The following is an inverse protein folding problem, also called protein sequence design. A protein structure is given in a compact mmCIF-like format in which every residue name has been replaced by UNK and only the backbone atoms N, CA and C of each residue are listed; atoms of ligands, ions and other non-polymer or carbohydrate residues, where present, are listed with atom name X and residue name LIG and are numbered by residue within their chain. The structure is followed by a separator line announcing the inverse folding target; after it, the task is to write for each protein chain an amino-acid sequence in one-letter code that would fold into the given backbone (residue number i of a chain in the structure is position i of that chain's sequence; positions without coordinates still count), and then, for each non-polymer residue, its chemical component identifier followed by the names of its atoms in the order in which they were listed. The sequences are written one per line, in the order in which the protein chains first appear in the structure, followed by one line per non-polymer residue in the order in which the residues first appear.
data_IF_097746131343
#
_entry.id   IF_097746131343
#
_cell.length_a   1.000
_cell.length_b   1.000
_cell.length_c   1.000
_cell.angle_alpha   90.00
_cell.angle_beta   90.00
_cell.angle_gamma   90.00
#
_symmetry.space_group_name_H-M   'P 1'
#
loop_
_entity.id
_entity.type
_entity.pdbx_description
1 polymer ?
#
# COMPACT_ATOMS: atom_id res chain seq x y z
N UNK A 1 9.13 38.46 -9.61
CA UNK A 1 9.59 37.82 -8.81
C UNK A 1 10.07 36.16 -8.70
N UNK A 2 11.38 35.95 -8.27
CA UNK A 2 11.84 34.61 -8.88
C UNK A 2 10.55 33.57 -7.93
N UNK A 3 10.49 32.16 -9.23
CA UNK A 3 9.24 31.36 -8.70
C UNK A 3 10.38 30.66 -7.07
N UNK A 4 9.20 30.28 -6.60
CA UNK A 4 9.39 29.53 -5.21
C UNK A 4 10.23 28.27 -5.76
N UNK A 5 11.34 27.79 -4.93
CA UNK A 5 12.30 26.52 -5.13
C UNK A 5 11.31 25.54 -4.30
N UNK A 6 10.88 24.46 -5.01
CA UNK A 6 10.22 23.18 -4.53
C UNK A 6 10.89 21.91 -4.79
N UNK A 7 10.52 20.88 -3.87
CA UNK A 7 11.13 19.78 -3.88
C UNK A 7 9.79 19.00 -4.59
N UNK A 8 10.54 18.16 -5.95
CA UNK A 8 9.20 17.48 -7.03
C UNK A 8 8.67 16.32 -6.26
N UNK A 9 9.15 15.69 -5.39
CA UNK A 9 8.91 14.54 -5.06
C UNK A 9 8.27 14.12 -3.69
N UNK A 10 8.02 15.19 -3.02
CA UNK A 10 6.65 15.01 -2.29
C UNK A 10 5.47 14.35 -2.65
N UNK A 11 5.06 13.61 -1.69
CA UNK A 11 3.24 13.60 -2.66
C UNK A 11 1.90 14.81 -1.43
N UNK A 12 1.09 14.89 -2.26
CA UNK A 12 0.32 15.70 -1.97
C UNK A 12 -0.72 15.09 -0.32
N UNK A 13 -0.27 16.07 0.26
CA UNK A 13 -0.56 16.10 1.97
C UNK A 13 0.95 15.03 2.83
N UNK A 14 1.77 14.64 2.42
CA UNK A 14 2.86 14.00 2.65
C UNK A 14 4.22 14.71 2.47
N UNK A 15 4.28 15.73 2.74
CA UNK A 15 5.37 16.56 2.34
C UNK A 15 6.47 16.62 3.41
N UNK A 16 5.92 16.27 4.64
CA UNK A 16 6.87 16.34 5.92
C UNK A 16 7.26 14.60 6.46
N UNK A 17 6.56 13.65 5.56
CA UNK A 17 6.63 12.42 4.79
C UNK A 17 6.94 11.94 3.88
N UNK A 18 7.83 11.85 3.08
CA UNK A 18 7.63 11.86 1.79
C UNK A 18 8.00 10.06 1.39
N UNK A 19 8.51 9.16 2.22
CA UNK A 19 8.45 7.81 1.94
C UNK A 19 6.91 7.20 2.39
N UNK A 20 5.83 7.97 2.76
CA UNK A 20 4.69 6.89 3.09
C UNK A 20 4.21 6.88 1.76
N UNK A 21 3.31 5.53 1.50
CA UNK A 21 3.00 5.27 0.46
C UNK A 21 1.34 5.57 0.36
N UNK A 22 0.88 5.86 -1.13
CA UNK A 22 -0.30 6.06 -1.72
C UNK A 22 -0.87 5.88 -1.24
N UNK A 23 -2.31 6.09 -0.67
CA UNK A 23 -3.56 6.02 -0.28
C UNK A 23 -4.48 6.88 -0.52
N UNK A 24 -5.13 6.76 -1.95
CA UNK A 24 -6.09 6.51 -2.97
C UNK A 24 -7.66 7.13 -1.94
N UNK A 25 -8.19 6.05 -1.29
CA UNK A 25 -9.10 5.90 -0.31
C UNK A 25 -9.16 6.88 0.37
N UNK A 26 -7.83 7.24 1.30
CA UNK A 26 -8.12 8.45 1.97
C UNK A 26 -7.38 10.26 1.95
N UNK A 27 -6.85 10.25 0.40
CA UNK A 27 -6.70 11.02 -0.12
C UNK A 27 -6.81 10.92 -1.80
N UNK A 28 -8.08 11.38 -2.20
CA UNK A 28 -8.30 11.42 -4.00
C UNK A 28 -7.27 11.80 -4.91
N UNK A 29 -6.14 13.04 -4.54
CA UNK A 29 -5.24 12.87 -5.39
C UNK A 29 -4.00 12.22 -5.43
N UNK A 30 -4.32 11.68 -4.74
CA UNK A 30 -2.95 9.85 -4.75
C UNK A 30 -3.66 8.92 -6.15
N UNK A 31 -4.55 9.32 -6.42
CA UNK A 31 -5.02 8.19 -7.82
C UNK A 31 -4.05 8.85 -8.86
N UNK A 32 -3.49 9.93 -9.08
CA UNK A 32 -3.07 10.66 -10.21
C UNK A 32 -1.70 10.25 -9.98
N UNK A 33 -0.83 9.70 -9.19
CA UNK A 33 0.51 9.26 -8.62
C UNK A 33 0.90 8.08 -8.91
N UNK A 34 0.53 6.91 -9.59
CA UNK A 34 0.32 5.81 -9.61
C UNK A 34 1.34 5.69 -11.06
N UNK A 35 2.67 5.44 -10.66
CA UNK A 35 3.55 4.87 -11.76
C UNK A 35 3.57 3.56 -12.10
N UNK A 36 3.44 2.99 -13.63
CA UNK A 36 3.73 1.86 -13.92
C UNK A 36 5.26 1.33 -13.72
N UNK A 37 5.73 1.41 -12.65
CA UNK A 37 6.95 0.63 -12.65
C UNK A 37 6.87 -0.79 -11.64
N UNK A 38 8.11 -1.17 -11.44
CA UNK A 38 7.77 -2.71 -10.22
C UNK A 38 6.84 -3.57 -10.79
N UNK A 39 6.32 -3.52 -11.99
CA UNK A 39 5.39 -4.57 -12.38
C UNK A 39 3.92 -4.72 -11.63
N UNK A 40 3.62 -3.07 -10.66
CA UNK A 40 2.54 -2.85 -9.88
C UNK A 40 1.50 -2.46 -10.88
N UNK A 41 1.56 -1.85 -12.22
CA UNK A 41 0.29 -1.91 -13.07
C UNK A 41 -0.47 -3.49 -13.26
N UNK A 42 0.46 -4.09 -14.30
CA UNK A 42 0.23 -5.51 -14.52
C UNK A 42 -0.58 -6.39 -13.59
N UNK A 43 0.14 -6.36 -12.17
CA UNK A 43 -0.52 -6.85 -10.99
C UNK A 43 -1.84 -6.24 -10.22
N UNK A 44 -2.15 -4.78 -10.68
CA UNK A 44 -3.40 -4.20 -10.51
C UNK A 44 -4.47 -4.79 -11.55
N UNK A 45 -3.89 -4.76 -12.74
CA UNK A 45 -4.91 -4.99 -13.94
C UNK A 45 -5.08 -6.84 -13.57
N UNK A 46 -3.93 -7.90 -12.85
CA UNK A 46 -5.07 -9.06 -12.56
C UNK A 46 -5.49 -8.83 -11.47
N UNK A 47 -5.72 -8.23 -10.42
CA UNK A 47 -6.69 -7.83 -9.62
C UNK A 47 -7.84 -7.31 -10.35
N UNK A 48 -8.38 -6.49 -11.07
CA UNK A 48 -9.20 -6.38 -11.68
C UNK A 48 -9.69 -7.51 -12.47
N UNK A 49 -9.25 -8.22 -13.12
CA UNK A 49 -9.70 -8.80 -14.06
C UNK A 49 -10.06 -10.33 -12.86
N UNK A 50 -9.06 -10.71 -11.92
CA UNK A 50 -9.94 -11.36 -10.63
C UNK A 50 -11.08 -11.32 -9.71
N UNK A 51 -10.96 -9.90 -10.01
CA UNK A 51 -12.06 -9.47 -8.70
C UNK A 51 -13.45 -9.48 -9.27
N UNK A 52 -13.31 -9.05 -10.77
CA UNK A 52 -14.40 -9.46 -11.46
C UNK A 52 -15.85 -8.06 -11.60
N UNK A 53 -16.89 -8.76 -11.25
CA UNK A 53 -18.01 -8.05 -10.87
C UNK A 53 -18.22 -7.85 -9.44
N UNK A 54 -17.47 -8.14 -8.71
CA UNK A 54 -17.54 -8.35 -7.21
C UNK A 54 -18.75 -9.02 -6.67
N UNK A 55 -18.91 -9.98 -7.60
CA UNK A 55 -20.34 -11.07 -7.33
C UNK A 55 -19.90 -11.90 -6.43
N UNK A 56 -18.33 -12.46 -6.46
CA UNK A 56 -17.80 -13.78 -5.49
C UNK A 56 -17.48 -12.78 -3.91
N UNK A 57 -17.49 -11.51 -4.70
CA UNK A 57 -16.71 -10.86 -3.15
C UNK A 57 -18.52 -10.63 -1.95
N UNK A 58 -19.35 -10.19 -2.80
CA UNK A 58 -20.58 -10.24 -1.67
C UNK A 58 -21.40 -11.05 -1.41
N UNK A 59 -20.93 -11.94 -2.02
CA UNK A 59 -21.46 -13.22 -1.86
C UNK A 59 -20.68 -14.45 -1.24
N UNK A 60 -19.88 -14.40 -0.83
CA UNK A 60 -18.70 -15.42 -0.25
C UNK A 60 -17.30 -14.63 0.55
N UNK A 61 -16.95 -13.34 0.41
CA UNK A 61 -15.85 -12.40 0.65
C UNK A 61 -15.08 -13.28 -0.03
N UNK A 62 -13.83 -12.34 -0.20
CA UNK A 62 -12.45 -12.59 -0.72
C UNK A 62 -11.23 -12.06 -0.13
N UNK A 63 -9.98 -12.50 -0.21
CA UNK A 63 -8.67 -12.12 0.12
C UNK A 63 -7.79 -12.14 -1.24
N UNK A 64 -7.61 -11.42 -0.91
CA UNK A 64 -5.82 -10.78 -1.71
C UNK A 64 -4.53 -10.62 -1.22
N UNK A 65 -3.84 -11.09 -1.64
CA UNK A 65 -2.34 -11.47 -1.17
C UNK A 65 -1.53 -10.54 -2.41
N UNK A 66 -0.54 -9.43 -1.79
CA UNK A 66 0.62 -8.67 -2.60
C UNK A 66 1.91 -9.42 -1.89
N UNK A 67 2.83 -9.86 -2.75
CA UNK A 67 4.17 -10.64 -2.52
C UNK A 67 4.63 -9.55 -3.14
N UNK A 68 6.20 -9.68 -2.68
CA UNK A 68 7.22 -9.13 -3.92
C UNK A 68 8.32 -8.69 -2.51
N UNK A 69 9.84 -8.18 -2.94
CA UNK A 69 10.47 -7.99 -1.81
C UNK A 69 10.30 -6.42 -1.35
N UNK A 70 11.01 -5.98 -0.24
CA UNK A 70 10.60 -4.76 0.54
C UNK A 70 11.21 -3.80 -0.29
N UNK A 71 10.27 -2.47 0.04
CA UNK A 71 10.06 -1.43 -1.08
C UNK A 71 9.64 -1.87 -2.21
N UNK A 72 9.10 -2.74 -2.90
CA UNK A 72 8.59 -2.61 -4.43
C UNK A 72 7.23 -2.55 -4.25
N UNK A 73 6.54 -1.37 -3.62
CA UNK A 73 5.16 -0.94 -3.92
C UNK A 73 3.93 -1.69 -3.50
N UNK A 74 4.32 -2.96 -2.68
CA UNK A 74 3.36 -3.55 -2.11
C UNK A 74 2.31 -2.51 -1.65
N UNK A 75 2.55 -2.07 -0.50
CA UNK A 75 1.73 -1.70 0.26
C UNK A 75 1.18 -0.31 -0.73
N UNK A 76 1.35 0.49 -1.54
CA UNK A 76 0.84 1.28 -2.85
C UNK A 76 -0.23 0.61 -3.33
N UNK A 77 0.71 -0.47 -4.15
CA UNK A 77 -0.92 -1.89 -4.42
C UNK A 77 -1.92 -2.19 -3.97
N UNK A 78 -1.85 -2.52 -2.55
CA UNK A 78 -2.92 -2.99 -1.99
C UNK A 78 -3.92 -1.56 -1.29
N UNK A 79 -3.21 -0.58 -1.23
CA UNK A 79 -3.93 0.93 -1.49
C UNK A 79 -4.82 0.82 -2.85
N UNK A 80 -4.35 0.84 -3.63
CA UNK A 80 -4.91 0.97 -4.70
C UNK A 80 -6.04 0.42 -5.07
N UNK A 81 -5.59 -1.18 -4.83
CA UNK A 81 -6.74 -1.76 -5.07
C UNK A 81 -8.32 -1.74 -3.92
N UNK A 82 -7.75 -1.42 -3.02
CA UNK A 82 -8.86 -0.97 -2.13
C UNK A 82 -9.48 0.50 -2.47
N UNK A 83 -9.09 0.84 -3.10
CA UNK A 83 -9.60 2.49 -3.57
C UNK A 83 -10.62 2.14 -4.58
N UNK A 84 -10.16 1.06 -5.79
CA UNK A 84 -10.90 0.78 -7.19
C UNK A 84 -11.83 -0.06 -6.15
N UNK A 85 -12.06 -1.03 -5.50
CA UNK A 85 -13.27 -2.10 -4.86
C UNK A 85 -13.77 -0.79 -4.24
N UNK A 86 -13.74 0.33 -3.72
CA UNK A 86 -14.42 0.98 -3.07
C UNK A 86 -15.18 1.85 -4.03
N UNK A 87 -14.61 2.26 -5.31
CA UNK A 87 -15.18 2.86 -6.09
C UNK A 87 -16.22 1.74 -7.24
N UNK A 88 -16.14 0.90 -6.96
CA UNK A 88 -16.77 -0.02 -8.01
C UNK A 88 -18.22 -0.31 -7.01
N UNK A 89 -17.84 -0.40 -5.47
CA UNK A 89 -19.42 -0.67 -5.06
C UNK A 89 -20.20 0.59 -4.96
N UNK A 90 -19.30 1.59 -4.65
CA UNK A 90 -20.03 2.78 -5.38
C UNK A 90 -20.91 3.07 -6.52
N UNK A 91 -20.40 2.65 -7.61
CA UNK A 91 -21.12 2.55 -8.79
C UNK A 91 -22.95 1.63 -8.44
N UNK A 92 -22.72 0.94 -7.42
CA UNK A 92 -23.85 -0.03 -7.32
C UNK A 92 -24.64 0.20 -5.87
N UNK A 93 -24.62 1.96 -5.73
CA UNK A 93 -24.99 2.17 -4.32
C UNK A 93 -24.67 1.14 -3.33
N UNK A 94 -23.34 0.87 -3.28
CA UNK A 94 -23.09 0.24 -2.02
C UNK A 94 -21.85 1.52 -1.29
N UNK A 95 -21.37 1.13 -0.34
CA UNK A 95 -20.38 1.97 0.52
C UNK A 95 -19.19 0.95 0.66
N UNK A 96 -17.89 0.78 0.06
CA UNK A 96 -16.83 0.58 0.56
C UNK A 96 -16.26 1.17 1.35
N UNK A 97 -16.39 0.25 2.93
CA UNK A 97 -15.60 0.75 4.65
C UNK A 97 -14.52 0.46 3.75
N UNK A 98 -13.20 1.11 3.91
CA UNK A 98 -12.11 0.76 3.93
C UNK A 98 -11.24 1.05 5.70
N UNK A 99 -10.95 -0.35 6.24
CA UNK A 99 -10.41 -0.28 7.63
C UNK A 99 -9.16 -0.27 7.42
N UNK A 100 -8.27 0.55 7.97
CA UNK A 100 -6.71 0.37 7.71
C UNK A 100 -6.17 -0.76 9.21
N UNK A 101 -6.09 -1.38 9.30
CA UNK A 101 -5.29 -2.37 10.65
C UNK A 101 -3.67 -2.22 10.37
N UNK A 102 -3.48 -2.03 9.50
CA UNK A 102 -1.77 -2.66 9.20
C UNK A 102 -0.99 -1.87 10.38
N UNK A 103 -1.18 -0.94 10.93
CA UNK A 103 -0.67 -0.60 12.07
C UNK A 103 -1.24 -0.36 13.66
N UNK A 104 -2.20 -1.88 13.96
CA UNK A 104 -2.51 -2.32 14.68
C UNK A 104 -2.13 -3.01 16.07
N UNK A 105 -1.18 -3.65 15.37
CA UNK A 105 -0.40 -4.41 16.21
C UNK A 105 0.71 -4.51 16.78
N UNK A 106 0.90 -4.52 18.10
CA UNK A 106 2.27 -3.75 18.63
C UNK A 106 3.73 -4.50 17.92
N UNK A 107 4.65 -3.78 18.04
CA UNK A 107 5.69 -4.01 17.00
C UNK A 107 6.86 -4.57 17.70
N UNK A 108 6.56 -4.83 19.10
CA UNK A 108 7.45 -4.98 20.08
C UNK A 108 7.62 -6.06 20.63
N UNK A 109 6.74 -7.24 20.38
CA UNK A 109 6.22 -8.51 21.22
C UNK A 109 5.66 -9.40 19.59
N UNK A 110 6.02 -10.71 20.08
CA UNK A 110 5.85 -11.68 19.20
C UNK A 110 4.08 -12.58 19.74
N UNK A 111 3.31 -11.86 18.54
CA UNK A 111 2.26 -12.61 19.06
C UNK A 111 1.91 -14.12 18.01
N UNK A 112 1.24 -14.57 18.82
CA UNK A 112 0.52 -15.70 18.22
C UNK A 112 -0.75 -15.52 17.20
N UNK A 113 -0.64 -16.44 16.17
CA UNK A 113 -1.84 -16.05 15.26
C UNK A 113 -2.95 -16.15 15.88
N UNK A 114 -3.23 -16.69 16.81
CA UNK A 114 -4.72 -16.51 17.78
C UNK A 114 -4.60 -15.10 18.64
N UNK A 115 -3.31 -14.52 18.63
CA UNK A 115 -3.68 -13.36 19.42
C UNK A 115 -3.74 -12.12 18.65
N UNK A 116 -2.94 -12.50 17.36
CA UNK A 116 -2.97 -11.61 16.18
C UNK A 116 -4.40 -10.95 15.86
N UNK A 117 -5.09 -12.05 15.72
CA UNK A 117 -6.42 -12.06 15.44
C UNK A 117 -7.46 -11.84 16.16
N UNK A 118 -7.06 -11.97 17.27
CA UNK A 118 -7.93 -11.31 18.46
C UNK A 118 -7.79 -9.88 18.15
N UNK A 119 -6.79 -9.40 18.49
CA UNK A 119 -6.39 -7.93 18.22
C UNK A 119 -7.22 -7.29 17.47
N UNK A 120 -6.96 -7.97 16.12
CA UNK A 120 -7.43 -7.68 14.77
C UNK A 120 -8.63 -7.00 14.67
N UNK A 121 -9.55 -8.14 15.19
CA UNK A 121 -11.07 -8.43 15.47
C UNK A 121 -11.42 -7.72 16.09
N UNK A 122 -10.86 -7.25 17.68
CA UNK A 122 -11.35 -6.45 18.72
C UNK A 122 -11.23 -4.90 17.91
N UNK A 123 -9.78 -4.37 17.13
CA UNK A 123 -9.77 -3.47 16.65
C UNK A 123 -10.20 -3.21 15.50
N UNK A 124 -10.83 -3.81 15.03
CA UNK A 124 -11.89 -3.74 13.57
C UNK A 124 -13.69 -3.36 14.23
N UNK A 125 -13.48 -5.08 15.52
CA UNK A 125 -15.31 -4.31 15.65
C UNK A 125 -15.43 -2.59 16.28
N UNK A 126 -14.19 -2.22 17.10
CA UNK A 126 -14.19 -0.92 17.60
C UNK A 126 -14.72 0.23 16.30
N UNK A 127 -13.84 0.13 15.29
CA UNK A 127 -13.90 0.93 13.59
C UNK A 127 -15.05 1.12 13.14
N UNK A 128 -15.89 -0.16 13.20
CA UNK A 128 -17.45 -0.56 12.61
C UNK A 128 -18.25 0.09 13.60
N UNK A 129 -18.07 0.48 14.85
CA UNK A 129 -19.54 0.48 15.82
C UNK A 129 -19.17 2.48 15.59
N UNK A 130 -17.80 2.69 15.72
CA UNK A 130 -17.68 4.29 15.40
C UNK A 130 -17.92 5.08 13.86
N UNK A 131 -18.05 3.75 12.70
CA UNK A 131 -18.60 4.57 11.35
C UNK A 131 -19.98 4.28 11.77
N UNK A 132 -20.93 3.27 13.06
CA UNK A 132 -22.47 3.09 12.23
C UNK A 132 -22.61 1.95 11.14
N UNK A 133 -21.51 0.92 10.90
CA UNK A 133 -21.45 0.20 9.96
C UNK A 133 -22.11 -0.87 9.92
N UNK A 134 -22.48 -1.02 11.43
CA UNK A 134 -23.38 -2.60 11.77
C UNK A 134 -25.09 -2.43 11.60
N UNK A 135 -25.55 -2.89 11.85
CA UNK A 135 -27.32 -3.07 11.82
C UNK A 135 -27.30 -2.92 13.48
N UNK A 136 -28.16 -2.57 14.17
CA UNK A 136 -28.56 -1.96 15.38
C UNK A 136 -28.65 -3.31 16.37
N UNK A 137 -29.45 -4.15 15.60
CA UNK A 137 -29.49 -5.47 16.37
C UNK A 137 -28.28 -6.73 16.29
N UNK A 138 -27.36 -6.52 15.70
CA UNK A 138 -25.92 -7.24 14.95
C UNK A 138 -25.16 -6.98 16.29
N UNK A 139 -25.16 -5.44 16.60
CA UNK A 139 -23.91 -4.87 17.31
C UNK A 139 -23.48 -5.67 18.77
N UNK A 140 -24.94 -5.76 19.52
CA UNK A 140 -24.89 -6.06 20.86
C UNK A 140 -24.66 -7.99 20.44
N UNK A 141 -25.20 -8.63 19.58
CA UNK A 141 -24.54 -10.01 19.74
C UNK A 141 -23.53 -9.98 19.20
N UNK A 142 -22.59 -9.26 18.45
CA UNK A 142 -21.47 -9.23 18.04
C UNK A 142 -20.09 -8.80 19.15
N UNK A 143 -20.50 -8.16 20.29
CA UNK A 143 -19.94 -7.37 20.85
C UNK A 143 -20.11 -8.35 22.01
N UNK A 144 -20.73 -8.86 22.66
CA UNK A 144 -21.28 -9.83 23.34
C UNK A 144 -19.84 -11.69 23.10
N UNK A 145 -19.70 -11.25 21.83
CA UNK A 145 -18.75 -12.51 21.59
C UNK A 145 -16.90 -11.86 20.77
N UNK A 146 -16.72 -10.28 20.76
CA UNK A 146 -15.41 -10.04 20.49
C UNK A 146 -13.88 -10.51 20.70
N UNK A 147 -14.63 -11.08 21.81
CA UNK A 147 -13.35 -11.80 22.37
C UNK A 147 -12.97 -13.39 21.38
N UNK A 148 -13.85 -13.72 20.54
CA UNK A 148 -13.33 -14.85 19.77
C UNK A 148 -13.73 -14.46 18.30
N UNK A 149 -12.87 -14.25 17.52
CA UNK A 149 -12.71 -14.02 16.46
C UNK A 149 -13.33 -15.08 15.15
N UNK A 150 -13.61 -16.42 15.40
CA UNK A 150 -13.78 -17.40 15.24
C UNK A 150 -15.54 -17.49 14.87
N UNK A 151 -15.85 -16.90 15.94
CA UNK A 151 -17.47 -16.58 15.96
C UNK A 151 -18.03 -14.93 15.19
N UNK A 152 -17.26 -13.75 15.25
CA UNK A 152 -17.19 -12.41 15.20
C UNK A 152 -17.41 -12.57 12.75
N UNK A 153 -15.72 -12.82 12.89
CA UNK A 153 -15.78 -12.25 11.03
C UNK A 153 -16.85 -13.39 10.22
N UNK A 154 -17.05 -14.66 10.83
CA UNK A 154 -17.95 -15.19 10.12
C UNK A 154 -19.56 -14.36 9.32
N UNK A 155 -19.70 -13.79 11.04
CA UNK A 155 -21.20 -13.19 10.90
C UNK A 155 -21.16 -11.87 10.31
N UNK A 156 -20.06 -11.16 9.83
CA UNK A 156 -19.92 -10.06 9.43
C UNK A 156 -20.66 -9.38 8.99
N UNK A 157 -20.35 -10.23 7.34
CA UNK A 157 -21.33 -9.87 6.03
C UNK A 157 -22.96 -9.89 6.58
N UNK A 158 -23.46 -10.28 7.38
CA UNK A 158 -25.24 -10.46 8.06
C UNK A 158 -25.07 -9.57 8.80
N UNK A 159 -23.92 -8.90 9.61
CA UNK A 159 -24.20 -8.03 10.45
C UNK A 159 -23.74 -6.00 10.07
N UNK A 160 -23.26 -6.40 8.72
CA UNK A 160 -23.05 -4.81 8.34
C UNK A 160 -24.25 -4.98 7.67
N UNK A 161 -24.61 -3.03 7.79
CA UNK A 161 -25.88 -2.47 6.89
C UNK A 161 -25.68 -2.97 5.82
N UNK A 162 -26.93 -3.08 4.84
CA UNK A 162 -27.36 -4.15 3.58
C UNK A 162 -26.13 -3.29 2.75
N UNK A 163 -26.31 -1.89 2.64
CA UNK A 163 -25.85 -1.09 1.75
C UNK A 163 -24.19 -1.07 2.14
N UNK A 164 -23.54 -1.38 2.81
CA UNK A 164 -22.18 -1.41 3.42
C UNK A 164 -21.25 -3.18 2.97
N UNK A 165 -20.25 -2.59 2.33
CA UNK A 165 -18.92 -3.88 2.44
C UNK A 165 -18.34 -3.35 3.07
N UNK A 166 -16.86 -4.46 3.43
CA UNK A 166 -15.64 -3.63 4.47
C UNK A 166 -14.14 -4.25 3.53
N UNK A 167 -13.90 -3.69 3.61
CA UNK A 167 -12.57 -4.00 2.82
C UNK A 167 -11.15 -3.67 4.32
N UNK A 168 -10.60 -4.52 4.26
CA UNK A 168 -9.89 -4.89 5.74
C UNK A 168 -8.27 -5.04 5.25
N UNK A 169 -7.33 -3.55 5.03
CA UNK A 169 -6.11 -3.91 5.34
C UNK A 169 -5.39 -4.34 6.45
N UNK A 170 -4.88 -5.86 6.40
CA UNK A 170 -4.82 -6.05 7.67
C UNK A 170 -2.70 -5.90 7.44
N UNK A 171 -2.14 -6.31 9.18
CA UNK A 171 -1.29 -6.11 8.95
C UNK A 171 -0.62 -7.59 8.36
N UNK A 172 0.63 -7.16 7.98
CA UNK A 172 1.81 -8.31 7.07
C UNK A 172 1.72 -8.58 8.30
N UNK A 173 1.77 -10.49 7.39
CA UNK A 173 1.71 -11.76 8.10
C UNK A 173 3.16 -12.47 9.40
N UNK A 174 3.26 -12.83 10.05
CA UNK A 174 4.19 -13.17 10.08
C UNK A 174 4.45 -14.56 10.53
N UNK A 175 3.49 -15.69 10.64
CA UNK A 175 3.76 -17.03 10.01
C UNK A 175 2.52 -16.63 9.15
N UNK A 176 3.60 -16.58 8.03
CA UNK A 176 2.91 -16.45 6.62
C UNK A 176 1.41 -17.51 6.06
N UNK A 177 1.98 -18.49 5.77
CA UNK A 177 1.18 -19.26 5.16
C UNK A 177 -0.10 -19.10 6.13
N UNK A 178 0.05 -19.79 7.42
CA UNK A 178 -1.40 -20.40 8.16
C UNK A 178 -2.07 -19.39 8.76
N UNK A 179 -1.50 -18.19 8.92
CA UNK A 179 -2.53 -16.92 9.14
C UNK A 179 -3.06 -16.41 7.94
N UNK A 180 -2.84 -16.34 6.97
CA UNK A 180 -3.29 -16.32 5.43
C UNK A 180 -4.86 -17.02 5.19
N UNK A 181 -4.46 -18.21 5.29
CA UNK A 181 -5.39 -19.40 5.25
C UNK A 181 -6.35 -19.52 6.36
N UNK A 182 -5.92 -19.09 7.75
CA UNK A 182 -7.11 -18.32 8.86
C UNK A 182 -8.03 -17.27 8.14
N UNK A 183 -7.15 -16.44 7.41
CA UNK A 183 -8.04 -15.49 6.99
C UNK A 183 -8.98 -15.76 5.83
N UNK A 184 -8.74 -16.43 5.11
CA UNK A 184 -9.11 -16.93 3.72
C UNK A 184 -9.87 -17.66 4.07
N UNK A 185 -10.03 -18.67 4.57
CA UNK A 185 -10.64 -20.12 5.16
C UNK A 185 -11.47 -19.72 6.32
N UNK A 186 -11.47 -19.60 7.89
CA UNK A 186 -11.98 -19.83 8.66
C UNK A 186 -12.97 -18.06 9.15
N UNK A 187 -11.96 -16.81 8.83
CA UNK A 187 -12.64 -15.96 9.12
C UNK A 187 -13.07 -14.87 7.83
N UNK A 188 -13.15 -15.59 6.77
CA UNK A 188 -13.48 -15.00 5.72
C UNK A 188 -15.37 -15.10 5.77
N UNK A 189 -16.38 -13.84 5.11
CA UNK A 189 -17.33 -14.01 5.45
C UNK A 189 -17.68 -12.81 3.74
N UNK A 190 -19.20 -12.95 3.57
CA UNK A 190 -19.92 -12.45 2.56
C UNK A 190 -19.33 -10.83 2.89
N UNK A 191 -19.34 -10.32 1.24
CA UNK A 191 -19.28 -8.30 1.63
C UNK A 191 -17.76 -7.95 2.16
N UNK A 192 -16.62 -9.14 2.21
CA UNK A 192 -15.54 -8.95 3.50
C UNK A 192 -14.48 -9.05 2.59
N UNK A 193 -13.65 -8.02 1.94
CA UNK A 193 -12.71 -8.35 1.28
C UNK A 193 -11.41 -8.35 2.07
N UNK A 194 -10.29 -9.26 2.70
CA UNK A 194 -9.32 -8.71 3.27
C UNK A 194 -7.90 -8.56 1.57
N UNK A 195 -7.19 -7.44 2.73
CA UNK A 195 -6.27 -7.20 2.11
C UNK A 195 -4.82 -7.74 2.77
N UNK A 196 -3.69 -8.18 1.89
CA UNK A 196 -2.63 -8.45 3.08
C UNK A 196 -1.42 -8.20 2.29
N UNK A 197 -0.40 -7.71 2.61
CA UNK A 197 0.71 -8.19 1.79
C UNK A 197 2.08 -8.68 2.50
N UNK A 198 3.20 -9.45 2.13
CA UNK A 198 4.11 -10.05 2.53
C UNK A 198 5.57 -9.85 1.60
N UNK A 199 6.69 -9.41 2.37
CA UNK A 199 8.06 -9.44 1.95
C UNK A 199 8.54 -11.32 2.11
N UNK A 200 7.90 -12.24 2.56
CA UNK A 200 8.78 -13.40 2.98
C UNK A 200 8.31 -13.64 2.09
N UNK A 201 7.01 -14.16 1.38
CA UNK A 201 6.08 -15.53 0.64
C UNK A 201 6.95 -15.27 -0.42
N UNK A 202 7.60 -16.68 -0.67
CA UNK A 202 8.19 -16.63 -1.85
C UNK A 202 7.31 -17.37 -2.95
N UNK A 203 7.31 -17.71 -3.85
CA UNK A 203 6.35 -18.12 -4.92
C UNK A 203 6.35 -19.42 -4.51
N UNK A 204 7.07 -20.64 -3.72
CA UNK A 204 6.47 -21.68 -3.12
C UNK A 204 5.43 -22.09 -2.27
N UNK A 205 5.64 -20.95 -1.46
CA UNK A 205 4.82 -20.54 -0.98
C UNK A 205 3.47 -19.90 -0.48
N UNK A 206 3.59 -19.38 -1.72
CA UNK A 206 2.07 -18.65 -2.41
C UNK A 206 1.08 -19.69 -3.24
N UNK A 207 2.45 -20.67 -3.82
CA UNK A 207 1.42 -21.56 -4.24
C UNK A 207 0.91 -22.96 -3.38
N UNK A 208 1.58 -23.10 -2.50
CA UNK A 208 1.14 -23.76 -1.10
C UNK A 208 -0.33 -23.17 -0.62
N UNK A 209 -0.19 -21.79 0.03
CA UNK A 209 -1.86 -21.15 0.19
C UNK A 209 -2.73 -21.80 -0.91
N UNK A 210 -2.32 -21.55 -2.20
CA UNK A 210 -3.47 -21.45 -3.70
C UNK A 210 -3.90 -22.84 -2.98
N UNK A 211 -2.83 -23.69 -3.27
CA UNK A 211 -3.08 -25.54 -3.24
C UNK A 211 -4.37 -25.51 -1.66
N UNK A 212 -3.75 -25.26 -0.80
CA UNK A 212 -4.25 -25.32 0.36
C UNK A 212 -6.28 -24.91 0.47
N UNK A 213 -5.82 -23.86 -0.71
CA UNK A 213 -7.87 -23.42 -0.66
C UNK A 213 -8.19 -23.23 -1.69
N UNK A 214 -7.59 -24.63 -2.87
CA UNK A 214 -8.14 -25.07 -4.03
C UNK A 214 -9.80 -25.13 -4.20
N UNK A 215 -10.18 -25.55 -2.86
CA UNK A 215 -11.56 -26.24 -2.58
C UNK A 215 -12.47 -24.85 -1.55
N UNK A 216 -11.93 -23.70 -2.17
CA UNK A 216 -12.38 -22.67 -1.82
C UNK A 216 -12.66 -21.74 -2.22
N UNK A 217 -13.24 -20.02 -2.31
CA UNK A 217 -12.70 -19.17 -3.18
C UNK A 217 -11.24 -19.07 -3.24
N UNK A 218 -10.42 -19.32 -4.34
CA UNK A 218 -8.93 -18.82 -3.89
C UNK A 218 -8.47 -17.54 -4.00
N UNK A 219 -7.40 -17.21 -3.20
CA UNK A 219 -7.50 -15.85 -2.98
C UNK A 219 -6.68 -15.29 -4.43
N UNK A 220 -6.92 -14.12 -4.30
CA UNK A 220 -5.97 -13.42 -5.62
C UNK A 220 -4.51 -12.97 -5.36
N UNK A 221 -3.61 -13.64 -5.71
CA UNK A 221 -2.14 -13.64 -5.52
C UNK A 221 -1.53 -12.73 -6.43
N UNK A 222 -1.01 -11.45 -6.12
CA UNK A 222 -0.54 -10.35 -6.55
C UNK A 222 1.06 -10.46 -6.55
N UNK A 223 1.84 -10.18 -7.21
CA UNK A 223 3.31 -10.16 -7.27
C UNK A 223 3.85 -8.64 -7.81
N UNK A 224 4.60 -8.22 -7.39
CA UNK A 224 5.70 -7.19 -7.46
C UNK A 224 7.01 -6.90 -7.18
N UNK A 225 7.65 -6.72 -8.79
CA UNK A 225 9.10 -7.31 -8.60
C UNK A 225 10.11 -5.94 -8.13
N UNK A 226 11.32 -6.37 -8.27
CA UNK A 226 12.36 -4.89 -8.24
C UNK A 226 12.29 -4.46 -9.46
N UNK A 227 12.52 -2.58 -9.82
CA UNK A 227 12.48 -1.66 -10.88
C UNK A 227 13.29 -2.37 -12.07
N UNK A 228 12.70 -2.57 -13.36
CA UNK A 228 12.91 -2.90 -14.43
C UNK A 228 13.73 -1.84 -15.12
N UNK A 229 14.29 -2.24 -16.60
CA UNK A 229 15.09 -1.48 -17.35
C UNK A 229 14.04 -0.16 -17.71
N UNK A 230 14.13 0.86 -17.47
CA UNK A 230 13.77 2.08 -17.81
C UNK A 230 12.62 2.78 -16.74
N UNK A 231 12.17 1.80 -15.28
CA UNK A 231 11.60 2.06 -14.64
C UNK A 231 11.74 3.56 -13.45
N UNK A 232 13.09 3.53 -13.19
CA UNK A 232 13.61 4.72 -12.80
C UNK A 232 13.59 6.14 -13.40
N UNK A 233 14.39 5.96 -15.16
CA UNK A 233 13.29 7.23 -15.94
C UNK A 233 12.22 7.76 -16.12
N UNK A 234 11.38 6.64 -16.00
CA UNK A 234 9.97 6.67 -15.84
C UNK A 234 9.24 7.44 -14.80
N UNK A 235 9.76 6.98 -13.51
CA UNK A 235 9.43 7.44 -11.96
C UNK A 235 10.15 8.79 -12.52
N UNK A 236 10.91 9.39 -12.67
CA UNK A 236 11.50 10.36 -12.05
C UNK A 236 10.79 11.76 -13.10
N UNK A 237 10.99 11.11 -14.30
CA UNK A 237 9.89 12.11 -15.52
C UNK A 237 8.36 12.54 -15.14
N UNK A 238 7.71 11.76 -14.96
CA UNK A 238 6.38 11.31 -13.95
C UNK A 238 6.48 12.48 -12.89
N UNK A 239 7.16 12.17 -11.76
CA UNK A 239 7.37 13.04 -10.89
C UNK A 239 7.50 14.47 -11.03
N UNK A 240 8.89 14.80 -12.29
CA UNK A 240 9.31 15.89 -12.51
C UNK A 240 8.12 16.66 -13.41
N UNK A 241 7.11 15.86 -14.19
CA UNK A 241 6.23 16.62 -14.80
C UNK A 241 4.80 17.16 -14.27
N UNK A 242 4.89 16.29 -13.18
CA UNK A 242 3.38 16.74 -12.16
C UNK A 242 3.78 18.17 -11.54
N UNK A 243 4.75 18.57 -11.09
CA UNK A 243 4.92 19.81 -10.78
C UNK A 243 5.55 20.89 -11.65
N UNK A 244 5.78 20.66 -12.84
CA UNK A 244 5.25 21.86 -14.27
C UNK A 244 4.74 22.92 -13.60
N UNK A 245 5.26 24.25 -13.31
CA UNK A 245 4.51 25.47 -12.98
C UNK A 245 3.98 25.40 -11.13
N UNK A 246 4.21 24.37 -10.64
CA UNK A 246 4.20 24.46 -8.85
C UNK A 246 5.11 25.31 -8.03
N UNK A 247 6.43 25.60 -8.86
CA UNK A 247 7.59 26.60 -8.76
C UNK A 247 9.09 25.65 -9.69
N UNK A 248 10.00 26.69 -9.19
CA UNK A 248 11.45 26.37 -9.57
C UNK A 248 12.44 24.88 -9.32
N UNK A 249 12.81 24.21 -10.04
CA UNK A 249 13.58 23.13 -9.54
C UNK A 249 14.34 22.64 -11.05
N UNK A 250 15.35 22.31 -10.99
CA UNK A 250 16.05 21.67 -11.85
C UNK A 250 15.99 20.43 -12.72
N UNK A 251 15.88 20.22 -13.77
CA UNK A 251 16.02 18.88 -14.30
C UNK A 251 17.06 17.58 -13.99
N UNK A 252 16.39 16.25 -14.16
CA UNK A 252 17.82 15.16 -13.98
C UNK A 252 18.56 15.19 -14.94
N UNK A 253 19.99 14.86 -14.78
CA UNK A 253 20.81 15.10 -16.17
C UNK A 253 20.61 13.52 -16.46
N UNK A 254 20.71 13.03 -17.48
CA UNK A 254 20.80 11.41 -18.25
C UNK A 254 21.50 11.02 -17.31
N UNK A 255 23.08 11.27 -17.33
CA UNK A 255 24.24 10.24 -16.18
C UNK A 255 23.62 10.11 -14.91
N UNK A 256 22.69 11.19 -14.32
CA UNK A 256 22.51 10.99 -13.10
C UNK A 256 21.22 10.04 -13.13
N UNK A 257 20.11 9.76 -14.36
CA UNK A 257 19.39 8.88 -14.10
C UNK A 257 20.04 7.59 -14.09
N UNK A 258 20.80 7.31 -15.31
CA UNK A 258 21.48 6.05 -14.88
C UNK A 258 22.13 5.76 -14.11
N UNK A 259 22.80 6.39 -13.11
CA UNK A 259 23.72 6.26 -12.28
C UNK A 259 22.05 5.34 -11.01
N UNK A 260 21.24 6.44 -11.13
CA UNK A 260 20.17 5.76 -9.90
C UNK A 260 19.45 4.63 -10.24
N UNK A 261 19.29 4.83 -11.57
CA UNK A 261 18.86 3.17 -12.35
C UNK A 261 19.89 2.09 -11.57
N UNK A 262 20.98 2.27 -11.72
CA UNK A 262 21.50 0.94 -11.30
C UNK A 262 21.87 0.54 -10.16
N UNK A 263 21.30 1.69 -8.79
CA UNK A 263 21.82 1.26 -7.60
C UNK A 263 20.45 1.55 -7.12
N UNK A 264 18.86 1.92 -7.38
CA UNK A 264 17.74 1.24 -6.98
C UNK A 264 17.10 0.19 -7.67
N UNK A 265 17.00 -0.76 -6.62
CA UNK A 265 16.17 -1.87 -6.44
C UNK A 265 14.78 -1.87 -6.59
N UNK A 266 14.25 -0.90 -6.07
CA UNK A 266 13.04 -0.73 -5.56
C UNK A 266 12.68 0.70 -5.65
N UNK A 267 11.17 1.07 -5.77
CA UNK A 267 10.77 1.90 -5.81
C UNK A 267 10.85 3.06 -4.44
N UNK A 268 10.49 2.23 -3.53
CA UNK A 268 10.77 3.26 -2.04
C UNK A 268 12.36 3.76 -2.07
N UNK A 269 13.46 2.75 -2.76
CA UNK A 269 15.15 3.29 -2.27
C UNK A 269 15.02 4.64 -3.61
N UNK A 270 14.22 4.56 -4.69
CA UNK A 270 14.40 5.40 -5.65
C UNK A 270 13.58 6.69 -4.90
N UNK A 271 12.50 6.53 -4.90
CA UNK A 271 11.95 7.69 -4.19
C UNK A 271 12.67 8.49 -2.94
N UNK A 272 13.07 7.47 -2.11
CA UNK A 272 14.26 7.91 -1.17
C UNK A 272 15.11 9.06 -1.24
N UNK A 273 15.70 8.03 -2.35
CA UNK A 273 17.01 8.99 -3.35
C UNK A 273 16.58 10.29 -3.89
N UNK A 274 15.75 10.07 -5.36
CA UNK A 274 15.64 11.56 -5.46
C UNK A 274 14.93 12.26 -4.91
N UNK A 275 14.01 12.43 -3.88
CA UNK A 275 13.82 13.41 -2.32
C UNK A 275 14.66 13.57 -2.26
N UNK A 276 15.37 13.14 -1.33
CA UNK A 276 16.99 13.31 -0.86
C UNK A 276 18.00 14.08 -1.83
N UNK A 277 17.96 13.87 -2.98
CA UNK A 277 18.86 14.53 -4.03
C UNK A 277 18.42 15.83 -3.94
N UNK A 278 16.87 15.88 -4.37
CA UNK A 278 16.70 17.25 -4.69
C UNK A 278 16.66 18.28 -3.39
N UNK A 279 16.04 17.63 -2.13
CA UNK A 279 16.02 18.23 -0.95
C UNK A 279 17.66 19.12 -0.41
N UNK A 280 18.94 18.51 -1.07
CA UNK A 280 19.52 18.80 -0.21
C UNK A 280 20.19 19.55 -1.67
N UNK A 281 19.69 19.34 -2.65
CA UNK A 281 20.48 20.48 -3.51
C UNK A 281 19.48 21.80 -3.18
N UNK A 282 18.37 21.55 -2.90
CA UNK A 282 17.33 22.79 -2.81
C UNK A 282 17.90 23.57 -1.49
N UNK A 283 18.40 23.07 -0.62
CA UNK A 283 18.91 23.67 1.02
C UNK A 283 20.33 24.62 0.57
N UNK A 284 21.33 23.63 -0.33
CA UNK A 284 22.48 24.79 -0.41
C UNK A 284 22.35 25.81 -1.61
N UNK A 285 21.31 25.70 -2.39
CA UNK A 285 20.77 26.83 -2.94
C UNK A 285 21.56 27.07 -4.32
N UNK A 286 22.17 26.49 -4.30
CA UNK A 286 23.56 26.38 -5.33
C UNK A 286 22.83 25.93 -6.97
N UNK A 287 22.31 26.39 -8.26
CA UNK A 287 22.39 26.12 -9.32
C UNK A 287 20.81 25.41 -9.39
N UNK A 288 20.01 25.89 -8.61
CA UNK A 288 18.30 25.17 -7.92
C UNK A 288 17.25 26.17 -8.80
N UNK A 289 17.68 25.82 -10.56
CA UNK A 289 16.15 26.28 -11.12
C UNK A 289 15.91 25.71 -12.41
N UNK A 290 14.68 26.06 -13.26
CA UNK A 290 14.59 25.31 -14.31
C UNK A 290 16.00 25.32 -15.55
N UNK A 291 16.72 25.97 -15.23
CA UNK A 291 18.12 25.92 -16.55
C UNK A 291 19.51 24.92 -15.84
N UNK A 292 19.39 24.88 -14.65
CA UNK A 292 20.10 23.98 -14.06
C UNK A 292 19.91 22.27 -14.03
N UNK A 293 20.61 21.43 -13.92
CA UNK A 293 20.29 19.88 -13.44
C UNK A 293 21.10 19.31 -12.74
N UNK A 294 20.49 18.51 -12.00
CA UNK A 294 20.74 17.72 -11.32
C UNK A 294 21.62 16.66 -12.07
N UNK A 295 23.22 16.53 -11.14
CA UNK A 295 23.95 15.57 -11.84
C UNK A 295 24.47 14.74 -11.18
N UNK A 296 25.57 14.10 -11.61
CA UNK A 296 26.05 12.51 -10.48
C UNK A 296 26.77 13.27 -9.20
N UNK A 297 27.22 14.31 -9.46
CA UNK A 297 27.82 15.13 -8.19
C UNK A 297 27.06 15.63 -7.20
N UNK A 298 25.32 15.98 -7.37
CA UNK A 298 24.58 16.47 -6.50
C UNK A 298 24.45 15.19 -5.79
N UNK A 299 24.14 13.96 -6.60
CA UNK A 299 23.78 12.45 -5.94
C UNK A 299 24.91 12.33 -4.68
N UNK A 300 26.04 12.54 -5.61
CA UNK A 300 27.23 11.84 -3.63
C UNK A 300 27.38 12.88 -3.36
N UNK A 301 27.19 14.00 -3.25
CA UNK A 301 27.44 15.10 -2.20
C UNK A 301 25.47 15.34 -1.36
N UNK A 302 25.30 14.55 -1.68
CA UNK A 302 23.95 14.12 -0.66
C UNK A 302 24.39 12.99 -0.21
N UNK A 303 24.79 12.00 -0.83
CA UNK A 303 25.00 10.35 -0.15
C UNK A 303 26.39 10.68 0.69
N UNK A 304 27.67 11.69 0.66
CA UNK A 304 28.52 12.01 1.76
C UNK A 304 28.08 12.53 2.81
N UNK A 305 26.89 13.69 2.42
CA UNK A 305 26.29 14.24 3.53
C UNK A 305 25.29 12.91 4.83
N UNK A 306 24.98 11.95 4.15
CA UNK A 306 24.49 11.33 4.99
C UNK A 306 25.55 10.10 5.86
N UNK A 307 26.45 9.86 5.04
CA UNK A 307 27.50 8.55 5.81
C UNK A 307 28.22 9.47 6.49
N UNK A 308 28.35 11.34 6.81
CA UNK A 308 28.81 11.80 7.94
C UNK A 308 27.51 12.08 9.14
N UNK A 309 26.49 11.37 9.24
CA UNK A 309 25.53 11.97 9.91
C UNK A 309 25.28 10.66 10.35
N UNK A 310 25.78 9.84 10.23
CA UNK A 310 25.38 8.48 10.84
C UNK A 310 24.11 7.36 9.89
N UNK A 311 24.23 6.37 10.40
CA UNK A 311 22.96 5.46 10.13
C UNK A 311 21.29 6.51 10.67
N UNK A 312 20.48 6.59 10.13
CA UNK A 312 19.55 7.07 10.01
C UNK A 312 18.67 5.98 10.60
N UNK A 313 18.49 5.46 11.60
CA UNK A 313 17.97 4.46 11.74
C UNK A 313 16.67 4.26 11.27
N UNK A 314 16.16 3.47 10.08
CA UNK A 314 15.02 3.56 9.38
C UNK A 314 13.63 2.63 10.22
N UNK A 315 12.42 2.92 10.07
CA UNK A 315 11.20 1.79 11.05
C UNK A 315 11.42 0.73 9.90
#
# INVERSE_FOLDING_TARGET
MTAPRVNPFPLPGWESTPMRPLRPWHRPAHRDYYVPVDGTEEAFDQFRQEMGDLGVLLEYGRLALVTGESGCGKTALVNRCADWVAGELARRDMRGLVLDLTGCLPTDQELSIDQRTAEVCDRMFDLLVDDGALRQESEDRLDAVRDVPRRVFPRLGQALREDVALIVLLPSPNELVDEVIRYARTLNSAKVLFLTESAYLGAAEVADVVRQLETWVPPITLHVGPLDTGDAQRFAEDRLSRHAGAGSYPRMSDDAIELVAKHCQSVAMLQRFLHGTYEHKRETGLGYTEADLVTVEDIRAFLNTKSRNGPVNGP
#
